data_IF_947794859030
#
_entry.id   IF_947794859030
#
_cell.length_a   1.000
_cell.length_b   1.000
_cell.length_c   1.000
_cell.angle_alpha   90.00
_cell.angle_beta   90.00
_cell.angle_gamma   90.00
#
_symmetry.space_group_name_H-M   'P 1'
#
loop_
_entity.id
_entity.type
_entity.pdbx_description
1 polymer ?
#
# COMPACT_ATOMS: atom_id res chain seq x y z
N UNK A 1 3.69 14.92 31.45
CA UNK A 1 3.72 13.41 30.63
C UNK A 1 2.48 13.08 29.86
N UNK A 2 2.80 13.68 28.80
CA UNK A 2 1.25 13.55 28.21
C UNK A 2 1.31 12.11 27.24
N UNK A 3 1.04 10.82 27.64
CA UNK A 3 0.77 9.94 27.30
C UNK A 3 -0.54 9.64 26.18
N UNK A 4 -0.46 10.39 24.95
CA UNK A 4 -1.13 10.28 24.03
C UNK A 4 -0.83 8.41 23.51
N UNK A 5 -1.06 7.65 24.07
CA UNK A 5 -0.95 6.48 23.39
C UNK A 5 -1.57 5.90 21.97
N UNK A 6 -0.51 6.04 20.77
CA UNK A 6 -0.99 5.75 19.65
C UNK A 6 -1.70 4.47 19.79
N UNK A 7 -3.33 4.31 20.04
CA UNK A 7 -4.18 3.05 19.87
C UNK A 7 -3.81 2.21 18.64
N UNK A 8 -3.45 0.85 18.82
CA UNK A 8 -3.10 0.34 17.47
C UNK A 8 -4.21 0.24 16.45
N UNK A 9 -5.54 0.57 17.33
CA UNK A 9 -7.03 0.23 16.23
C UNK A 9 -7.31 1.57 15.48
N UNK A 10 -6.88 2.41 14.99
CA UNK A 10 -6.75 3.22 13.52
C UNK A 10 -5.77 3.04 12.44
N UNK A 11 -6.56 1.96 11.43
CA UNK A 11 -5.43 1.15 10.20
C UNK A 11 -6.08 1.45 8.87
N UNK A 12 -4.93 2.24 8.12
CA UNK A 12 -5.36 2.27 6.89
C UNK A 12 -6.20 2.02 6.37
N UNK A 13 -7.66 2.67 5.88
CA UNK A 13 -8.72 2.38 4.74
C UNK A 13 -8.38 2.21 3.87
N UNK A 14 -9.19 1.60 2.84
CA UNK A 14 -9.45 1.08 1.56
C UNK A 14 -10.11 2.35 1.08
N UNK A 15 -11.30 3.10 1.70
CA UNK A 15 -11.98 3.66 1.92
C UNK A 15 -11.77 5.15 1.11
N UNK A 16 -10.44 5.29 1.72
CA UNK A 16 -10.33 7.02 2.70
C UNK A 16 -8.85 7.31 1.90
N UNK A 17 -8.91 7.93 0.43
CA UNK A 17 -7.94 8.54 0.05
C UNK A 17 -7.92 9.76 -0.51
N UNK A 18 -7.97 11.05 0.01
CA UNK A 18 -8.25 12.40 0.16
C UNK A 18 -7.32 13.42 -0.56
N UNK A 19 -7.50 14.21 -1.35
CA UNK A 19 -7.15 15.37 -1.69
C UNK A 19 -8.21 16.22 -0.90
N UNK A 20 -7.06 16.55 0.29
CA UNK A 20 -7.46 17.85 1.07
C UNK A 20 -7.32 19.14 0.82
N UNK A 21 -8.25 19.69 -0.43
CA UNK A 21 -8.67 21.22 -0.19
C UNK A 21 -9.76 21.56 0.02
N UNK A 22 -10.98 21.12 0.30
CA UNK A 22 -12.08 21.41 1.15
C UNK A 22 -12.92 20.52 1.86
N UNK A 23 -13.34 20.14 2.83
CA UNK A 23 -14.26 19.38 3.67
C UNK A 23 -15.85 19.01 3.03
N UNK A 24 -16.20 19.71 1.55
CA UNK A 24 -17.04 20.16 1.16
C UNK A 24 -17.65 19.20 0.01
N UNK A 25 -16.41 18.17 -0.20
CA UNK A 25 -17.00 17.77 -1.54
C UNK A 25 -15.74 16.07 -1.15
N UNK A 26 -16.01 15.20 -0.84
CA UNK A 26 -15.21 13.89 -0.57
C UNK A 26 -15.27 13.47 -1.99
N UNK A 27 -14.56 12.94 -2.87
CA UNK A 27 -14.83 12.14 -3.88
C UNK A 27 -13.47 10.94 -3.98
N UNK A 28 -13.67 10.07 -3.46
CA UNK A 28 -12.75 8.52 -3.66
C UNK A 28 -12.30 8.81 -4.85
N UNK A 29 -10.83 8.50 -5.44
CA UNK A 29 -10.25 7.80 -6.50
C UNK A 29 -9.72 6.57 -6.24
N UNK A 30 -9.87 6.34 -7.84
CA UNK A 30 -9.28 4.91 -7.78
C UNK A 30 -7.44 5.24 -8.02
N UNK A 31 -6.94 6.22 -8.77
CA UNK A 31 -6.04 6.37 -8.79
C UNK A 31 -5.47 7.67 -7.61
N UNK A 32 -4.56 7.19 -7.08
CA UNK A 32 -3.76 8.37 -5.56
C UNK A 32 -2.27 8.38 -6.57
N UNK A 33 -1.86 10.06 -6.16
CA UNK A 33 -0.79 11.01 -6.82
C UNK A 33 -0.58 11.86 -6.22
N UNK A 34 0.10 12.90 -6.25
CA UNK A 34 1.43 13.95 -5.34
C UNK A 34 -0.18 14.50 -4.59
N UNK A 35 -0.35 15.12 -3.45
CA UNK A 35 -1.25 15.51 -2.85
C UNK A 35 -2.47 14.85 -2.21
N UNK A 36 -2.57 13.31 -2.37
CA UNK A 36 -3.29 12.91 -2.16
C UNK A 36 -2.73 11.94 -0.37
N UNK A 37 -3.81 11.99 0.46
CA UNK A 37 -3.89 11.83 1.36
C UNK A 37 -4.38 10.22 2.12
N UNK A 38 -3.63 9.09 2.68
CA UNK A 38 -4.08 7.90 3.14
C UNK A 38 -4.68 8.50 4.39
N UNK A 39 -5.63 7.90 4.51
CA UNK A 39 -6.70 7.96 5.49
C UNK A 39 -6.64 6.80 6.66
N UNK A 40 -7.24 7.03 7.91
CA UNK A 40 -7.54 5.56 8.89
C UNK A 40 -9.07 5.23 8.04
N UNK A 41 -9.28 3.80 9.37
CA UNK A 41 -10.58 3.87 9.27
C UNK A 41 -11.22 4.44 10.26
N UNK A 42 -10.47 5.03 10.82
CA UNK A 42 -11.61 6.50 11.37
C UNK A 42 -11.61 8.09 10.66
N UNK A 43 -11.35 8.10 9.66
CA UNK A 43 -11.19 8.85 8.54
C UNK A 43 -10.20 10.29 9.51
N UNK A 44 -9.14 9.59 9.64
CA UNK A 44 -8.08 10.62 9.92
C UNK A 44 -6.83 10.43 9.65
N UNK A 45 -6.15 11.42 8.92
CA UNK A 45 -5.16 11.36 8.11
C UNK A 45 -3.99 10.60 8.40
N UNK A 46 -3.07 10.09 7.97
CA UNK A 46 -2.13 9.07 7.95
C UNK A 46 -0.69 9.85 7.61
N UNK A 47 -1.01 9.71 6.00
CA UNK A 47 0.30 9.82 5.55
C UNK A 47 -0.51 10.33 3.99
N UNK A 48 0.16 11.55 3.96
CA UNK A 48 0.31 12.23 2.45
C UNK A 48 1.54 12.17 1.54
N UNK A 49 1.22 11.75 -0.19
CA UNK A 49 1.90 11.28 -0.92
C UNK A 49 2.17 12.91 -1.06
N UNK A 50 3.66 13.44 -1.09
CA UNK A 50 4.18 14.83 -1.79
C UNK A 50 5.04 14.41 -2.88
N UNK A 51 5.91 13.52 -3.02
CA UNK A 51 6.27 13.78 -4.11
C UNK A 51 6.16 12.38 -4.95
N UNK A 52 5.99 12.23 -6.42
CA UNK A 52 6.08 10.90 -6.94
C UNK A 52 6.95 11.40 -8.26
N UNK A 53 7.98 10.51 -8.69
CA UNK A 53 9.11 10.67 -9.61
C UNK A 53 8.29 9.85 -11.12
N UNK A 54 7.72 8.61 -11.01
CA UNK A 54 7.23 8.10 -12.22
C UNK A 54 6.94 8.73 -13.32
N UNK A 55 7.27 8.51 -14.22
CA UNK A 55 6.59 9.25 -15.66
C UNK A 55 5.16 9.03 -15.96
N UNK A 56 4.60 7.91 -15.16
CA UNK A 56 2.96 7.63 -14.89
C UNK A 56 2.75 7.48 -13.87
N UNK A 57 2.42 9.02 -13.47
CA UNK A 57 1.90 8.90 -11.72
C UNK A 57 0.26 8.23 -11.83
N UNK A 58 0.47 7.94 -10.74
CA UNK A 58 -0.78 7.24 -10.15
C UNK A 58 -1.12 5.95 -9.90
N UNK A 59 0.21 4.96 -10.03
CA UNK A 59 0.22 3.65 -10.26
C UNK A 59 0.64 3.00 -9.04
N UNK A 60 -0.60 3.20 -7.70
CA UNK A 60 -0.31 2.11 -6.87
C UNK A 60 -1.90 1.75 -6.61
N UNK A 61 -1.80 0.17 -6.04
CA UNK A 61 -3.44 0.03 -5.79
C UNK A 61 -3.86 -0.42 -4.66
N UNK A 62 -5.08 -0.01 -4.69
CA UNK A 62 -5.77 0.27 -3.32
C UNK A 62 -6.97 -0.95 -3.07
N UNK A 63 -6.97 -1.76 -3.94
CA UNK A 63 -8.25 -2.23 -4.72
C UNK A 63 -8.71 -3.62 -4.21
N UNK A 64 -6.57 -3.84 -4.15
CA UNK A 64 -6.81 -6.09 -4.41
C UNK A 64 -6.23 -5.90 -2.93
N UNK A 65 -6.57 -7.32 -2.46
CA UNK A 65 -5.83 -7.91 -1.57
C UNK A 65 -4.53 -8.47 -1.72
N UNK A 66 -3.52 -8.03 -0.44
CA UNK A 66 -2.00 -8.65 -0.19
C UNK A 66 -2.21 -10.31 -1.10
N UNK A 67 -0.92 -10.43 -1.35
CA UNK A 67 -0.52 -11.93 -1.49
C UNK A 67 -0.57 -12.70 -0.42
N UNK A 68 -1.19 -14.28 -0.19
CA UNK A 68 -0.46 -14.73 1.31
C UNK A 68 -0.22 -16.24 0.69
N UNK A 69 0.26 -17.01 1.44
CA UNK A 69 0.44 -18.49 1.62
C UNK A 69 -0.58 -19.40 0.60
N UNK A 70 -1.95 -18.63 1.04
CA UNK A 70 -3.02 -19.66 0.46
C UNK A 70 -2.65 -19.23 -0.87
N UNK A 71 -2.53 -17.96 -1.27
CA UNK A 71 -2.65 -17.77 -2.57
C UNK A 71 -1.60 -18.77 -4.00
N UNK A 72 -0.36 -18.77 -2.73
CA UNK A 72 0.40 -19.38 -4.11
C UNK A 72 0.37 -21.03 -3.79
N UNK A 73 0.00 -21.57 -2.48
CA UNK A 73 -0.52 -23.25 -2.67
C UNK A 73 -1.15 -23.74 -3.46
N UNK A 74 -2.78 -22.73 -3.60
CA UNK A 74 -3.56 -23.01 -4.71
C UNK A 74 -3.23 -22.75 -5.85
N UNK A 75 -2.26 -22.32 -6.19
CA UNK A 75 -1.92 -21.88 -7.44
C UNK A 75 -0.93 -22.98 -8.02
N UNK A 76 -0.30 -24.10 -7.64
CA UNK A 76 0.23 -25.04 -6.93
C UNK A 76 1.80 -24.32 -7.13
N UNK A 77 2.42 -23.23 -6.57
CA UNK A 77 3.74 -22.79 -6.47
C UNK A 77 4.03 -23.42 -4.81
N UNK A 78 3.48 -24.32 -3.88
CA UNK A 78 3.86 -24.87 -2.77
C UNK A 78 3.64 -23.62 -1.54
N UNK A 79 4.00 -23.93 -0.86
CA UNK A 79 4.09 -23.66 0.62
C UNK A 79 5.18 -22.56 0.36
N UNK A 80 5.28 -21.18 0.38
CA UNK A 80 5.59 -20.04 0.41
C UNK A 80 5.12 -18.38 1.12
N UNK A 81 5.82 -17.45 1.56
CA UNK A 81 5.18 -16.70 2.46
C UNK A 81 4.72 -15.58 1.14
N UNK A 82 3.46 -14.95 1.53
CA UNK A 82 3.43 -13.55 0.83
C UNK A 82 3.20 -12.29 1.68
N UNK A 83 2.94 -11.24 0.92
CA UNK A 83 3.16 -10.32 1.95
C UNK A 83 2.25 -10.21 3.54
N UNK A 84 1.58 -10.82 3.51
CA UNK A 84 0.14 -10.95 4.73
C UNK A 84 1.23 -11.86 5.42
N UNK A 85 2.44 -12.46 5.46
CA UNK A 85 2.77 -13.28 5.87
C UNK A 85 4.30 -12.62 6.84
N UNK A 86 4.76 -11.72 5.88
CA UNK A 86 5.75 -10.90 5.83
C UNK A 86 5.38 -9.83 7.03
N UNK A 87 4.56 -8.78 6.17
CA UNK A 87 4.03 -7.81 7.21
C UNK A 87 3.70 -8.47 8.90
N UNK A 88 2.57 -9.72 8.72
CA UNK A 88 2.47 -10.40 10.18
C UNK A 88 3.85 -10.43 10.92
N UNK A 89 4.75 -11.00 10.34
CA UNK A 89 6.03 -11.66 11.03
C UNK A 89 6.48 -9.78 11.23
N UNK A 90 6.93 -8.90 10.56
CA UNK A 90 7.48 -7.46 11.51
C UNK A 90 6.58 -6.49 12.03
N UNK A 91 5.73 -6.92 12.08
CA UNK A 91 4.27 -6.32 13.18
C UNK A 91 4.40 -6.86 14.25
N UNK A 92 4.28 -8.17 14.40
CA UNK A 92 3.98 -9.16 15.74
C UNK A 92 4.44 -8.48 16.90
N UNK A 93 5.66 -8.17 17.09
CA UNK A 93 6.42 -7.00 18.14
C UNK A 93 5.36 -6.24 18.36
N UNK A 94 4.60 -5.67 17.81
CA UNK A 94 4.17 -4.54 18.55
C UNK A 94 1.86 -5.03 18.88
N UNK A 95 2.19 -6.34 18.87
CA UNK A 95 1.15 -6.88 19.71
C UNK A 95 0.11 -6.90 18.46
N UNK A 96 0.54 -6.93 17.13
CA UNK A 96 -0.59 -6.82 16.33
C UNK A 96 -1.01 -8.64 15.76
N UNK A 97 -2.17 -8.86 15.73
CA UNK A 97 -2.41 -9.95 14.74
C UNK A 97 -2.84 -9.91 13.35
N UNK A 98 -2.25 -11.34 12.81
CA UNK A 98 -2.57 -11.21 11.56
C UNK A 98 -3.55 -10.69 10.89
N UNK A 99 -4.82 -10.88 11.19
CA UNK A 99 -5.91 -10.70 10.99
C UNK A 99 -6.59 -9.44 10.90
N UNK A 100 -5.80 -8.51 12.01
CA UNK A 100 -6.12 -7.38 12.12
C UNK A 100 -5.46 -6.49 11.17
N UNK A 101 -4.76 -6.75 10.08
CA UNK A 101 -3.67 -6.45 8.83
C UNK A 101 -4.27 -5.72 8.09
N UNK A 102 -4.85 -4.53 7.47
CA UNK A 102 -5.81 -3.61 6.43
C UNK A 102 -5.35 -4.44 5.54
N UNK A 103 -5.97 -3.88 4.39
CA UNK A 103 -5.60 -3.58 2.85
C UNK A 103 -4.54 -3.47 2.84
N UNK A 104 -3.84 -3.43 2.08
CA UNK A 104 -2.73 -2.64 1.63
C UNK A 104 -2.81 -1.45 0.70
N UNK A 105 -1.82 -0.77 0.83
CA UNK A 105 -0.93 0.40 -0.22
C UNK A 105 -0.57 -0.16 -1.37
N UNK A 106 -0.45 -0.90 -1.94
CA UNK A 106 0.52 -1.54 -3.04
C UNK A 106 0.58 -0.53 -4.12
N UNK A 107 2.36 0.09 -3.40
CA UNK A 107 3.42 1.31 -4.51
C UNK A 107 3.13 0.26 -5.61
N UNK A 108 3.41 0.86 -6.60
CA UNK A 108 3.94 0.81 -8.28
C UNK A 108 3.20 -0.58 -8.28
N UNK A 109 2.16 -1.13 -8.14
CA UNK A 109 1.61 -2.20 -8.89
C UNK A 109 0.38 -1.33 -9.85
N UNK A 110 0.68 -2.05 -10.66
CA UNK A 110 -0.62 -1.53 -11.91
C UNK A 110 -1.51 -2.60 -12.30
N UNK A 111 -2.81 -1.53 -11.33
CA UNK A 111 -3.98 -2.69 -11.15
C UNK A 111 -5.18 -1.80 -11.99
N UNK A 112 -5.32 -2.37 -12.96
CA UNK A 112 -6.24 -1.52 -14.62
C UNK A 112 -7.70 -1.76 -14.02
N UNK A 113 -8.34 -1.34 -13.87
CA UNK A 113 -9.70 -1.49 -14.33
C UNK A 113 -10.40 -1.29 -15.77
N UNK A 114 -11.04 -2.92 -16.29
CA UNK A 114 -11.51 -2.48 -17.70
C UNK A 114 -13.03 -2.38 -17.40
N UNK A 115 -13.26 -1.37 -17.29
CA UNK A 115 -14.84 -1.21 -17.16
C UNK A 115 -16.10 -1.93 -18.07
N UNK A 116 -15.33 -1.86 -19.23
CA UNK A 116 -16.13 -2.28 -20.56
C UNK A 116 -16.25 -4.08 -20.11
N UNK A 117 -15.01 -4.67 -19.78
CA UNK A 117 -14.98 -5.94 -19.49
C UNK A 117 -15.42 -6.18 -18.28
N UNK A 118 -15.65 -5.48 -16.74
CA UNK A 118 -16.12 -5.66 -15.70
C UNK A 118 -14.71 -6.36 -14.83
N UNK A 119 -13.89 -6.61 -14.85
CA UNK A 119 -12.95 -6.88 -14.24
C UNK A 119 -11.88 -6.04 -14.23
N UNK A 120 -10.77 -6.60 -13.32
CA UNK A 120 -9.21 -5.75 -13.06
C UNK A 120 -8.25 -7.02 -13.32
N UNK A 121 -6.72 -6.16 -13.91
CA UNK A 121 -6.11 -6.96 -14.52
C UNK A 121 -4.73 -6.37 -13.56
N UNK A 122 -3.87 -7.22 -13.18
CA UNK A 122 -2.66 -7.10 -12.83
C UNK A 122 -1.56 -6.96 -13.92
N UNK A 123 -0.98 -6.10 -14.29
CA UNK A 123 -0.04 -5.76 -15.36
C UNK A 123 1.42 -5.31 -15.27
N UNK A 124 2.37 -5.33 -16.04
CA UNK A 124 3.70 -5.09 -15.46
C UNK A 124 3.76 -3.70 -14.76
N UNK A 125 4.39 -3.42 -14.45
CA UNK A 125 5.29 -1.91 -13.44
C UNK A 125 5.20 -1.24 -14.53
N UNK A 126 5.02 -0.16 -14.14
CA UNK A 126 5.39 1.13 -15.08
C UNK A 126 6.65 2.28 -14.94
N UNK A 127 6.74 1.73 -13.68
CA UNK A 127 8.29 2.54 -13.21
C UNK A 127 9.80 2.12 -13.30
N UNK A 128 10.33 3.03 -13.39
CA UNK A 128 12.01 2.18 -13.74
C UNK A 128 12.79 2.70 -12.64
N UNK A 129 13.90 2.41 -12.29
CA UNK A 129 14.66 2.24 -11.21
C UNK A 129 15.26 3.50 -10.79
N UNK A 130 15.30 3.72 -9.77
CA UNK A 130 15.27 5.27 -8.93
C UNK A 130 14.35 6.02 -8.95
N UNK A 131 12.73 5.50 -9.42
CA UNK A 131 11.73 6.28 -8.94
C UNK A 131 11.30 5.80 -7.97
N UNK A 132 11.00 6.89 -7.21
CA UNK A 132 10.40 6.87 -5.54
C UNK A 132 9.25 7.75 -5.48
N UNK A 133 8.27 7.16 -4.30
CA UNK A 133 6.95 7.93 -3.79
C UNK A 133 7.84 8.60 -2.25
N UNK A 134 7.82 9.90 -1.89
CA UNK A 134 7.52 10.31 -1.03
C UNK A 134 6.42 10.60 -0.11
N UNK A 135 6.55 10.31 0.82
CA UNK A 135 4.87 10.15 1.80
C UNK A 135 5.24 10.97 3.06
N UNK A 136 4.73 12.11 3.61
CA UNK A 136 5.15 12.66 5.05
C UNK A 136 3.59 12.06 5.92
N UNK A 137 4.36 11.72 6.90
CA UNK A 137 2.99 11.54 8.39
C UNK A 137 2.70 12.17 9.03
N UNK A 138 1.48 12.49 8.79
CA UNK A 138 0.39 13.39 9.24
C UNK A 138 0.17 13.71 10.71
N UNK A 139 0.69 12.01 11.10
CA UNK A 139 0.58 11.74 12.65
C UNK A 139 1.71 10.94 12.88
N UNK A 140 2.04 10.37 14.33
CA UNK A 140 2.77 9.18 14.79
C UNK A 140 2.54 7.74 14.01
N UNK A 141 3.31 7.28 13.37
CA UNK A 141 2.02 5.59 12.67
C UNK A 141 2.85 4.95 12.62
N UNK A 142 2.74 3.86 12.40
CA UNK A 142 3.70 2.31 12.30
C UNK A 142 3.25 2.25 10.85
N UNK A 143 4.70 1.68 10.03
CA UNK A 143 4.61 1.36 8.63
C UNK A 143 5.35 0.20 8.75
N UNK A 144 3.97 -1.03 8.33
CA UNK A 144 4.34 -2.33 7.88
C UNK A 144 4.98 -2.67 6.42
N UNK A 145 5.78 -2.67 6.33
CA UNK A 145 6.44 -2.95 4.68
C UNK A 145 6.76 -4.40 4.54
N UNK A 146 6.13 -4.74 3.08
CA UNK A 146 6.86 -5.85 2.53
C UNK A 146 7.23 -5.97 0.96
N UNK A 147 8.64 -6.39 0.61
CA UNK A 147 8.80 -6.25 -0.70
C UNK A 147 8.06 -7.28 -1.13
N UNK A 148 7.34 -7.33 -2.01
CA UNK A 148 6.56 -8.16 -3.14
C UNK A 148 7.06 -9.40 -3.15
N UNK A 149 6.82 -10.59 -3.17
CA UNK A 149 7.41 -11.93 -3.58
C UNK A 149 6.82 -12.46 -4.49
N UNK A 150 5.97 -11.79 -5.00
CA UNK A 150 5.09 -12.50 -6.40
C UNK A 150 5.60 -12.25 -7.72
N UNK A 151 6.56 -13.00 -7.87
CA UNK A 151 7.42 -13.26 -9.00
C UNK A 151 6.96 -14.38 -10.26
N UNK A 152 5.64 -15.41 -9.87
CA UNK A 152 5.43 -16.47 -10.70
C UNK A 152 4.14 -16.96 -11.07
N UNK A 153 3.25 -15.88 -10.59
CA UNK A 153 1.92 -15.93 -11.43
C UNK A 153 0.93 -15.01 -12.24
N UNK A 154 1.21 -13.73 -12.13
CA UNK A 154 0.98 -12.42 -12.60
C UNK A 154 1.82 -11.13 -12.96
N UNK A 155 1.98 -10.54 -13.90
CA UNK A 155 3.27 -9.89 -14.10
C UNK A 155 3.77 -8.48 -12.85
N UNK A 156 3.03 -9.13 -11.66
CA UNK A 156 3.01 -7.97 -10.85
C UNK A 156 4.09 -7.39 -10.36
N UNK A 157 5.20 -7.84 -10.66
CA UNK A 157 6.67 -7.75 -10.54
C UNK A 157 7.65 -8.00 -11.84
N UNK A 158 7.10 -8.19 -12.79
CA UNK A 158 7.38 -8.29 -14.20
C UNK A 158 8.36 -9.42 -13.83
N UNK A 159 7.64 -10.74 -13.24
CA UNK A 159 8.48 -11.67 -13.10
C UNK A 159 9.86 -12.09 -12.73
N UNK A 160 10.45 -10.57 -11.70
CA UNK A 160 11.78 -10.10 -11.08
C UNK A 160 11.45 -9.15 -9.95
N UNK A 161 11.05 -9.77 -8.82
CA UNK A 161 11.46 -9.43 -7.72
C UNK A 161 12.43 -8.35 -7.50
N UNK A 162 12.94 -7.23 -7.62
CA UNK A 162 14.18 -6.09 -7.28
C UNK A 162 13.97 -5.64 -5.84
N UNK A 163 14.91 -5.27 -5.46
CA UNK A 163 15.14 -4.73 -4.16
C UNK A 163 14.92 -3.43 -4.14
N UNK A 164 14.00 -2.70 -2.79
CA UNK A 164 13.12 -1.27 -2.41
C UNK A 164 13.86 -0.93 -1.38
N UNK A 165 14.38 0.60 -1.25
CA UNK A 165 15.00 1.48 -0.57
C UNK A 165 13.74 1.73 0.25
N UNK A 166 13.94 2.34 1.57
CA UNK A 166 12.93 3.02 2.46
C UNK A 166 14.18 3.71 2.77
N UNK A 167 14.02 5.33 3.10
CA UNK A 167 14.89 6.31 3.76
C UNK A 167 13.58 7.14 4.48
N UNK A 168 13.93 7.57 5.73
CA UNK A 168 13.24 7.84 6.69
C UNK A 168 14.09 9.33 7.58
N UNK A 169 13.12 10.44 7.18
CA UNK A 169 13.35 11.57 7.07
C UNK A 169 13.03 12.32 8.37
N UNK A 170 13.29 13.47 9.31
CA UNK A 170 13.00 14.41 10.29
C UNK A 170 12.33 15.73 9.53
N UNK A 171 10.81 15.22 9.20
CA UNK A 171 9.98 17.11 8.89
C UNK A 171 11.12 18.14 9.59
N UNK A 172 11.49 18.75 8.43
CA UNK A 172 12.14 20.53 8.80
C UNK A 172 11.06 21.52 9.86
#
# INVERSE_FOLDING_TARGET
>A
MDSTSASPTSRASRCATWRCSTWATSVPRDHLTEGDTLMSTLCRPLMTIVKETARIKGVHDTHHRMCNRYLYESNGFGPRDGCQEIIAKAVAQYGIASEDLPDTFDLNMNFVHDCAAGRWWIKEPVNEPGDYVEMRAEMDVLVGLSNCPLDVMVPCNAFKCTPLRVEVFEAE
#
